data_IF_535181981484
#
_entry.id   IF_535181981484
#
_cell.length_a   1.000
_cell.length_b   1.000
_cell.length_c   1.000
_cell.angle_alpha   90.00
_cell.angle_beta   90.00
_cell.angle_gamma   90.00
#
_symmetry.space_group_name_H-M   'P 1'
#
loop_
_entity.id
_entity.type
_entity.pdbx_description
1 polymer ?
#
# COMPACT_ATOMS: atom_id res chain seq x y z
N UNK A 1 -9.29 -3.15 10.21
CA UNK A 1 -8.30 -3.79 8.80
C UNK A 1 -9.67 -3.85 8.23
N UNK A 2 -11.09 -4.77 8.22
CA UNK A 2 -11.68 -4.89 7.06
C UNK A 2 -12.43 -3.49 6.27
N UNK A 3 -13.18 -2.90 7.20
CA UNK A 3 -13.96 -1.53 7.33
C UNK A 3 -12.99 -0.59 6.41
N UNK A 4 -11.39 -0.42 7.13
CA UNK A 4 -10.52 0.29 6.14
C UNK A 4 -10.27 -0.13 4.54
N UNK A 5 -10.17 -1.19 4.49
CA UNK A 5 -9.96 -2.45 3.06
C UNK A 5 -11.24 -1.67 2.17
N UNK A 6 -12.54 -1.69 2.98
CA UNK A 6 -13.92 -1.81 2.03
C UNK A 6 -13.69 -0.52 1.52
N UNK A 7 -13.61 0.43 2.39
CA UNK A 7 -13.33 2.09 2.08
C UNK A 7 -12.44 2.19 0.66
N UNK A 8 -10.96 1.83 0.65
CA UNK A 8 -10.44 2.24 -0.33
C UNK A 8 -10.31 1.41 -1.38
N UNK A 9 -10.74 0.11 -1.47
CA UNK A 9 -11.20 -0.37 -2.39
C UNK A 9 -12.69 -0.09 -3.22
N UNK A 10 -13.60 0.36 -2.64
CA UNK A 10 -14.66 0.98 -2.67
C UNK A 10 -14.44 2.35 -3.58
N UNK A 11 -13.82 3.15 -3.28
CA UNK A 11 -13.18 4.92 -3.62
C UNK A 11 -12.55 4.53 -4.61
N UNK A 12 -11.40 2.94 -4.83
CA UNK A 12 -10.22 2.86 -5.99
C UNK A 12 -11.21 2.26 -7.19
N UNK A 13 -11.62 1.62 -6.79
CA UNK A 13 -12.76 1.23 -7.64
C UNK A 13 -13.37 2.01 -8.48
N UNK A 14 -14.47 2.98 -7.68
CA UNK A 14 -15.24 4.08 -8.37
C UNK A 14 -14.09 5.27 -9.13
N UNK A 15 -13.36 5.68 -8.80
CA UNK A 15 -11.96 6.07 -9.66
C UNK A 15 -11.58 5.69 -10.45
N UNK A 16 -11.53 4.09 -10.60
CA UNK A 16 -10.97 3.23 -11.45
C UNK A 16 -11.84 3.41 -12.80
N UNK A 17 -12.92 3.02 -12.33
CA UNK A 17 -14.65 3.14 -13.52
C UNK A 17 -14.89 4.70 -13.97
N UNK A 18 -14.43 5.18 -13.18
CA UNK A 18 -14.37 6.85 -13.28
C UNK A 18 -13.60 7.15 -14.64
N UNK A 19 -12.24 6.99 -14.30
CA UNK A 19 -11.28 7.06 -15.52
C UNK A 19 -11.38 6.15 -16.55
N UNK A 20 -11.80 5.28 -16.24
CA UNK A 20 -12.35 4.13 -17.63
C UNK A 20 -12.96 4.76 -18.52
N UNK A 21 -14.47 5.24 -18.18
CA UNK A 21 -15.30 5.94 -18.53
C UNK A 21 -15.06 6.95 -19.56
N UNK A 22 -14.63 7.73 -18.50
CA UNK A 22 -13.76 9.56 -18.84
C UNK A 22 -12.72 9.17 -20.04
N UNK A 23 -12.12 8.20 -19.91
CA UNK A 23 -11.17 7.71 -21.12
C UNK A 23 -12.05 7.58 -22.20
N UNK A 24 -12.69 6.23 -22.18
CA UNK A 24 -13.58 6.00 -23.18
C UNK A 24 -15.02 6.87 -23.61
N UNK A 25 -14.83 7.72 -23.23
CA UNK A 25 -15.39 9.06 -24.02
C UNK A 25 -14.46 10.17 -24.63
N UNK A 26 -13.51 10.56 -24.00
CA UNK A 26 -12.31 10.85 -24.61
C UNK A 26 -11.79 10.18 -25.73
N UNK A 27 -11.44 8.69 -25.81
CA UNK A 27 -10.80 8.24 -27.24
C UNK A 27 -12.02 8.20 -27.90
N UNK A 28 -13.67 8.06 -27.89
CA UNK A 28 -14.35 8.66 -28.73
C UNK A 28 -14.91 9.52 -29.73
N UNK A 29 -14.47 10.84 -28.48
CA UNK A 29 -14.63 12.06 -29.11
C UNK A 29 -13.35 12.39 -29.86
N UNK A 30 -12.45 11.71 -29.42
CA UNK A 30 -10.81 11.79 -30.39
C UNK A 30 -10.69 11.35 -31.46
N UNK A 31 -11.60 9.77 -31.81
CA UNK A 31 -11.81 9.69 -32.94
C UNK A 31 -12.58 10.43 -34.35
N UNK A 32 -12.70 11.53 -34.09
CA UNK A 32 -13.58 12.71 -34.63
C UNK A 32 -12.50 13.92 -34.81
N UNK A 33 -11.71 13.99 -34.43
CA UNK A 33 -10.17 14.96 -34.31
C UNK A 33 -8.93 14.81 -34.64
N UNK A 34 -9.14 14.75 -36.07
CA UNK A 34 -7.38 14.01 -36.46
C UNK A 34 -6.19 14.37 -36.63
N UNK A 35 -6.39 15.43 -35.27
CA UNK A 35 -5.14 15.66 -34.47
C UNK A 35 -3.94 15.39 -33.37
N UNK A 36 -3.39 15.01 -33.95
CA UNK A 36 -1.96 14.40 -33.41
C UNK A 36 -1.52 15.07 -31.76
N UNK A 37 -1.66 13.71 -30.57
CA UNK A 37 -2.25 14.62 -29.03
C UNK A 37 -0.82 15.27 -28.14
N UNK A 38 0.02 16.20 -28.92
CA UNK A 38 0.53 16.95 -28.31
C UNK A 38 0.14 18.86 -28.63
N UNK A 39 0.36 18.75 -30.14
CA UNK A 39 -0.13 19.73 -30.68
C UNK A 39 -1.39 20.11 -29.86
N UNK A 40 -2.39 19.39 -30.26
CA UNK A 40 -3.99 19.91 -29.37
C UNK A 40 -4.10 19.84 -27.93
N UNK A 41 -3.10 18.96 -27.51
CA UNK A 41 -2.96 19.64 -25.56
C UNK A 41 -2.64 20.79 -25.18
N UNK A 42 -1.17 21.56 -25.84
CA UNK A 42 -0.79 22.32 -25.99
C UNK A 42 -1.48 23.62 -26.56
N UNK A 43 -2.22 23.78 -27.34
CA UNK A 43 -3.55 24.29 -27.51
C UNK A 43 -4.50 24.27 -26.79
N UNK A 44 -5.11 23.65 -25.91
CA UNK A 44 -6.28 23.12 -25.46
C UNK A 44 -5.90 23.83 -23.65
N UNK A 45 -4.44 24.09 -23.19
CA UNK A 45 -3.90 24.81 -21.85
C UNK A 45 -3.15 26.08 -22.16
N UNK A 46 -3.51 27.36 -23.05
CA UNK A 46 -2.60 28.38 -23.31
C UNK A 46 -1.99 29.14 -21.95
N UNK A 47 -2.62 28.43 -20.86
CA UNK A 47 -2.28 29.38 -19.49
C UNK A 47 -0.67 28.58 -19.25
N UNK A 48 -0.18 27.55 -19.75
CA UNK A 48 0.77 26.52 -18.86
C UNK A 48 2.12 27.36 -19.23
N UNK A 49 2.93 27.40 -17.70
CA UNK A 49 3.85 28.13 -17.56
C UNK A 49 5.17 26.83 -18.36
N UNK A 50 6.22 27.81 -19.19
CA UNK A 50 7.36 27.49 -19.92
C UNK A 50 7.40 26.41 -19.30
N UNK A 51 7.77 25.86 -17.88
CA UNK A 51 8.27 24.80 -16.99
C UNK A 51 7.17 23.84 -17.34
N UNK A 52 6.40 24.03 -17.12
CA UNK A 52 5.29 23.20 -17.06
C UNK A 52 4.70 22.21 -18.50
N UNK A 53 5.18 23.26 -20.02
CA UNK A 53 5.14 22.55 -21.36
C UNK A 53 6.36 21.69 -21.34
N UNK A 54 7.81 22.02 -20.46
CA UNK A 54 8.72 21.38 -21.21
C UNK A 54 8.15 20.33 -20.22
N UNK A 55 8.30 19.51 -19.59
CA UNK A 55 7.87 18.73 -18.45
C UNK A 55 7.12 17.57 -19.24
N UNK A 56 6.21 18.37 -19.86
CA UNK A 56 4.97 17.59 -20.91
C UNK A 56 5.26 17.32 -21.63
N UNK A 57 6.18 17.86 -22.47
CA UNK A 57 7.01 17.70 -23.92
C UNK A 57 8.17 16.42 -23.45
N UNK A 58 9.06 16.57 -22.28
CA UNK A 58 9.90 15.47 -22.59
C UNK A 58 9.32 14.35 -21.64
N UNK A 59 8.02 14.10 -21.17
CA UNK A 59 7.40 12.87 -20.33
C UNK A 59 6.59 12.38 -21.75
N UNK A 60 6.16 12.92 -22.92
CA UNK A 60 5.22 12.19 -23.34
C UNK A 60 6.61 12.12 -25.20
N UNK A 61 7.66 12.44 -24.72
CA UNK A 61 9.03 12.32 -25.85
C UNK A 61 9.27 11.01 -25.54
N UNK A 62 9.56 10.42 -24.33
CA UNK A 62 10.07 9.06 -23.42
C UNK A 62 8.78 8.39 -23.14
N UNK A 63 7.74 8.45 -22.96
CA UNK A 63 6.53 7.34 -22.84
C UNK A 63 7.02 5.64 -23.58
N UNK A 64 6.72 5.21 -22.25
CA UNK A 64 7.07 3.53 -22.38
C UNK A 64 5.59 3.32 -23.06
N UNK A 65 5.72 2.42 -24.65
CA UNK A 65 4.16 1.64 -25.28
C UNK A 65 3.77 1.06 -24.19
N UNK A 66 2.12 1.06 -24.89
CA UNK A 66 1.88 0.56 -23.31
C UNK A 66 1.62 -0.94 -24.03
N UNK A 67 2.08 -1.02 -25.57
CA UNK A 67 2.09 -3.02 -25.37
C UNK A 67 3.24 -3.41 -25.23
N UNK A 68 4.49 -3.13 -24.55
CA UNK A 68 5.27 -3.32 -23.79
C UNK A 68 5.17 -3.63 -22.23
N UNK A 69 4.66 -2.51 -21.46
CA UNK A 69 4.26 -2.89 -20.50
C UNK A 69 2.78 -3.72 -20.54
N UNK A 70 1.61 -4.09 -21.15
CA UNK A 70 1.03 -5.29 -21.17
C UNK A 70 1.76 -6.31 -21.58
N UNK A 71 2.85 -6.71 -22.25
CA UNK A 71 3.42 -8.10 -22.45
C UNK A 71 4.51 -7.78 -21.50
N UNK A 72 4.95 -7.66 -20.65
CA UNK A 72 5.91 -7.70 -19.60
C UNK A 72 5.34 -8.62 -18.77
N UNK A 73 4.22 -7.51 -18.06
CA UNK A 73 3.18 -7.94 -17.48
C UNK A 73 2.60 -9.67 -17.55
N UNK A 74 2.08 -9.83 -18.57
CA UNK A 74 1.60 -10.96 -18.79
C UNK A 74 2.99 -12.20 -18.85
N UNK A 75 3.90 -11.75 -19.29
CA UNK A 75 5.02 -13.04 -19.49
C UNK A 75 5.54 -12.86 -17.81
N UNK A 76 5.14 -12.21 -16.88
CA UNK A 76 5.97 -11.93 -15.87
C UNK A 76 4.88 -12.78 -14.91
N UNK A 77 3.53 -12.90 -15.01
CA UNK A 77 2.43 -13.12 -14.46
C UNK A 77 2.48 -14.66 -14.73
N UNK A 78 2.76 -14.91 -16.36
CA UNK A 78 2.85 -16.17 -16.54
C UNK A 78 3.84 -17.10 -15.77
N UNK A 79 5.05 -16.71 -16.04
CA UNK A 79 6.07 -17.16 -14.96
C UNK A 79 5.48 -17.41 -13.66
N UNK A 80 5.44 -15.94 -13.18
CA UNK A 80 4.96 -16.53 -11.62
C UNK A 80 4.14 -17.67 -11.42
N UNK A 81 3.02 -17.63 -11.80
CA UNK A 81 1.82 -18.54 -11.98
C UNK A 81 2.67 -20.05 -11.92
N UNK A 82 3.92 -20.54 -12.62
CA UNK A 82 4.37 -21.39 -13.00
C UNK A 82 5.61 -21.74 -12.33
N UNK A 83 5.80 -21.11 -11.69
CA UNK A 83 7.15 -21.03 -10.85
C UNK A 83 6.61 -20.90 -9.24
N UNK A 84 5.69 -20.23 -8.78
CA UNK A 84 5.06 -20.04 -7.35
C UNK A 84 4.95 -21.53 -6.75
N UNK A 85 3.93 -22.34 -7.83
CA UNK A 85 3.30 -23.29 -7.13
C UNK A 85 4.32 -24.61 -7.47
N UNK A 86 5.29 -24.36 -7.83
CA UNK A 86 6.79 -25.24 -8.30
C UNK A 86 7.29 -25.04 -6.77
N UNK A 87 7.20 -23.97 -5.91
CA UNK A 87 8.10 -23.61 -4.93
C UNK A 87 7.40 -24.08 -4.09
N UNK A 88 6.12 -23.83 -3.80
CA UNK A 88 4.86 -24.22 -2.81
C UNK A 88 4.33 -24.93 -3.40
N UNK A 89 3.83 -26.18 -2.84
CA UNK A 89 3.01 -27.38 -3.29
C UNK A 89 1.28 -27.06 -2.92
N UNK A 90 1.44 -25.72 -2.10
CA UNK A 90 0.34 -26.26 -1.42
C UNK A 90 -0.76 -24.59 -1.71
N UNK A 91 0.31 -24.16 -2.88
CA UNK A 91 -1.02 -22.80 -3.71
C UNK A 91 -0.88 -23.23 -5.41
N UNK A 92 -1.79 -23.91 -5.59
CA UNK A 92 -1.85 -24.00 -7.27
C UNK A 92 -2.21 -23.27 -8.43
N UNK A 93 -1.57 -23.01 -9.37
CA UNK A 93 -1.88 -22.31 -10.36
C UNK A 93 -2.58 -21.35 -11.02
N UNK A 94 -4.06 -22.13 -10.86
CA UNK A 94 -5.41 -21.18 -10.99
C UNK A 94 -5.42 -20.13 -9.92
N UNK A 95 -5.19 -20.26 -8.87
CA UNK A 95 -4.78 -19.52 -7.61
C UNK A 95 -4.20 -18.22 -7.85
N UNK A 96 -2.99 -18.16 -8.39
CA UNK A 96 -1.80 -17.06 -8.57
C UNK A 96 -2.39 -16.76 -10.10
N UNK A 97 -2.85 -17.71 -10.88
CA UNK A 97 -3.84 -16.95 -11.99
C UNK A 97 -4.63 -16.04 -11.92
N UNK A 98 -5.41 -16.61 -10.86
CA UNK A 98 -6.70 -15.28 -10.08
C UNK A 98 -6.81 -14.26 -10.02
N UNK A 99 -5.17 -14.12 -8.91
CA UNK A 99 -4.60 -12.99 -8.33
C UNK A 99 -4.18 -11.93 -9.54
N UNK A 100 -2.97 -12.62 -10.02
CA UNK A 100 -2.83 -11.84 -11.35
C UNK A 100 -3.93 -11.30 -11.86
N UNK A 101 -5.24 -11.81 -12.43
CA UNK A 101 -6.19 -10.93 -13.27
C UNK A 101 -6.82 -9.78 -12.46
N UNK A 102 -6.92 -10.24 -11.02
CA UNK A 102 -7.38 -8.87 -10.43
C UNK A 102 -6.25 -8.10 -10.06
N UNK A 103 -5.26 -8.31 -10.08
CA UNK A 103 -4.09 -7.14 -9.62
C UNK A 103 -4.40 -5.80 -10.18
N UNK A 104 -3.98 -5.87 -11.77
CA UNK A 104 -4.33 -4.33 -12.35
C UNK A 104 -5.32 -3.39 -11.35
N UNK A 105 -6.26 -4.05 -10.96
CA UNK A 105 -7.16 -2.76 -10.36
C UNK A 105 -7.16 -2.53 -8.61
N UNK A 106 -6.29 -3.89 -7.91
CA UNK A 106 -6.21 -3.27 -6.79
C UNK A 106 -4.57 -2.22 -6.76
N UNK A 107 -4.25 -2.95 -7.85
CA UNK A 107 -2.98 -2.01 -8.17
C UNK A 107 -3.00 -0.55 -7.99
N UNK A 108 -3.95 -0.14 -9.29
CA UNK A 108 -4.59 0.76 -9.81
C UNK A 108 -5.07 1.64 -8.03
N UNK A 109 -6.10 1.20 -7.43
CA UNK A 109 -6.95 1.44 -5.91
C UNK A 109 -5.34 1.83 -4.93
N UNK A 110 -4.76 1.40 -5.14
CA UNK A 110 -3.64 1.19 -4.03
C UNK A 110 -2.35 2.87 -4.59
N UNK A 111 -2.09 2.75 -5.46
CA UNK A 111 -1.56 3.40 -6.52
C UNK A 111 -2.08 5.14 -6.21
N UNK A 112 -3.06 4.79 -6.76
CA UNK A 112 -3.82 6.12 -6.51
C UNK A 112 -4.07 6.93 -5.28
N UNK A 113 -4.16 5.97 -3.99
CA UNK A 113 -4.45 6.33 -3.05
C UNK A 113 -3.05 6.74 -2.26
N UNK A 114 -1.97 5.86 -2.41
CA UNK A 114 -0.55 6.54 -2.19
C UNK A 114 -0.42 7.75 -2.95
N UNK A 115 -0.56 7.97 -4.10
CA UNK A 115 -0.68 9.27 -4.91
C UNK A 115 -1.09 10.03 -4.22
N UNK A 116 -2.50 10.21 -3.56
CA UNK A 116 -3.57 11.32 -2.58
C UNK A 116 -2.30 11.25 -1.49
N UNK A 117 -1.95 10.50 -0.63
CA UNK A 117 -1.85 10.38 0.76
C UNK A 117 -0.04 10.11 1.06
N UNK A 118 0.47 9.91 0.25
CA UNK A 118 1.72 9.23 0.35
C UNK A 118 1.81 8.04 0.76
N UNK A 119 0.87 6.99 1.15
CA UNK A 119 0.89 6.18 1.95
C UNK A 119 0.34 4.96 1.15
N UNK A 120 1.58 3.69 0.87
CA UNK A 120 0.69 2.23 0.20
C UNK A 120 0.14 1.67 1.76
N UNK A 121 -1.10 1.50 1.36
CA UNK A 121 -1.71 0.52 2.26
C UNK A 121 -1.48 -1.29 1.81
N UNK A 122 -0.33 -1.33 1.27
CA UNK A 122 -0.09 -2.76 0.72
C UNK A 122 -0.18 -3.76 1.53
N UNK A 123 0.18 -3.56 2.62
CA UNK A 123 0.18 -4.67 3.57
C UNK A 123 -1.27 -5.11 4.09
N UNK A 124 -2.24 -4.14 4.20
CA UNK A 124 -3.38 -4.23 4.57
C UNK A 124 -3.98 -5.04 3.51
N UNK A 125 -3.69 -4.84 2.60
CA UNK A 125 -4.42 -5.81 1.04
C UNK A 125 -4.05 -7.17 1.09
N UNK A 126 -2.66 -7.36 1.30
CA UNK A 126 -2.14 -8.22 1.94
C UNK A 126 -2.40 -9.62 3.24
N UNK A 127 -3.02 -8.56 4.24
CA UNK A 127 -3.91 -9.32 5.34
C UNK A 127 -5.01 -9.53 5.24
N UNK A 128 -5.86 -9.08 3.81
CA UNK A 128 -6.92 -9.12 3.59
C UNK A 128 -7.04 -10.70 2.41
N UNK A 129 -5.97 -10.84 1.71
CA UNK A 129 -5.35 -11.98 1.11
C UNK A 129 -5.37 -13.16 1.36
N UNK A 130 -4.45 -13.12 3.03
CA UNK A 130 -4.30 -14.20 3.75
C UNK A 130 -5.83 -14.67 3.63
N UNK A 131 -6.55 -13.81 4.29
CA UNK A 131 -7.83 -14.57 4.61
C UNK A 131 -8.46 -14.62 3.82
N UNK A 132 -8.63 -14.31 2.33
CA UNK A 132 -9.51 -14.99 1.35
C UNK A 132 -9.03 -16.15 0.79
N UNK A 133 -7.29 -16.53 0.73
CA UNK A 133 -7.07 -17.50 0.28
C UNK A 133 -6.95 -18.68 1.12
N UNK A 134 -6.80 -18.52 2.82
CA UNK A 134 -7.10 -19.64 3.35
C UNK A 134 -8.08 -20.26 3.91
N UNK A 135 -9.42 -19.12 3.63
CA UNK A 135 -10.58 -19.38 3.30
C UNK A 135 -11.47 -20.04 1.91
N UNK A 136 -10.41 -19.98 0.92
CA UNK A 136 -10.79 -20.72 -0.51
C UNK A 136 -9.55 -22.24 0.07
N UNK A 137 -9.01 -22.58 0.02
CA UNK A 137 -7.88 -23.59 0.05
C UNK A 137 -8.56 -24.55 0.93
N UNK A 138 -8.50 -24.06 2.01
CA UNK A 138 -9.28 -25.08 3.25
C UNK A 138 -8.89 -26.33 3.40
N UNK A 139 -7.50 -26.57 3.41
CA UNK A 139 -6.28 -28.06 3.69
C UNK A 139 -5.46 -27.62 4.54
N UNK A 140 -4.79 -28.74 4.86
CA UNK A 140 -3.43 -28.66 5.29
C UNK A 140 -2.86 -27.72 4.54
N UNK A 141 -2.08 -26.69 4.37
CA UNK A 141 -1.13 -25.94 4.08
C UNK A 141 -2.18 -24.36 3.71
N UNK A 142 -3.44 -24.37 3.96
CA UNK A 142 -4.15 -23.07 3.84
C UNK A 142 -3.69 -21.90 4.33
N UNK A 143 -2.57 -21.83 5.55
CA UNK A 143 -1.89 -20.68 5.68
C UNK A 143 -0.56 -20.38 4.88
N UNK A 144 -0.02 -21.27 4.52
CA UNK A 144 1.31 -21.30 3.99
C UNK A 144 0.95 -20.58 2.57
N UNK A 145 -0.17 -21.18 2.23
CA UNK A 145 -0.26 -20.47 0.38
C UNK A 145 -1.45 -19.08 0.23
N UNK A 146 -2.17 -18.70 1.80
CA UNK A 146 -2.42 -17.20 1.98
C UNK A 146 -1.17 -16.67 2.26
N UNK A 147 0.02 -16.84 2.99
CA UNK A 147 1.26 -16.04 2.92
C UNK A 147 1.98 -15.86 1.41
N UNK A 148 1.84 -17.24 0.87
CA UNK A 148 2.35 -16.84 -0.45
C UNK A 148 2.08 -16.10 -0.98
N UNK A 149 0.42 -16.00 -1.79
CA UNK A 149 -0.84 -14.80 -2.13
C UNK A 149 -0.75 -13.42 -1.63
N UNK A 150 0.16 -13.90 -0.23
CA UNK A 150 -0.35 -12.27 0.40
C UNK A 150 1.13 -11.47 0.25
N UNK A 151 2.36 -12.04 0.08
CA UNK A 151 3.61 -12.06 -0.89
C UNK A 151 3.79 -11.09 -1.67
N UNK A 152 3.12 -12.16 -2.93
CA UNK A 152 2.85 -11.42 -4.32
C UNK A 152 2.10 -10.22 -4.10
N UNK A 153 1.07 -10.32 -3.26
CA UNK A 153 -0.10 -8.69 -3.34
C UNK A 153 0.97 -7.74 -2.73
N UNK A 154 1.44 -8.03 -1.80
CA UNK A 154 2.18 -6.65 -0.99
C UNK A 154 3.31 -6.28 -2.22
N UNK A 155 4.12 -7.45 -2.89
CA UNK A 155 5.23 -7.01 -3.44
C UNK A 155 4.09 -6.23 -5.01
N UNK A 156 3.52 -6.87 -5.51
CA UNK A 156 2.94 -5.90 -6.85
C UNK A 156 2.33 -4.43 -6.10
N UNK A 157 1.63 -4.67 -5.16
CA UNK A 157 1.02 -2.90 -4.89
C UNK A 157 2.27 -1.83 -4.29
N UNK A 158 3.00 -2.24 -3.76
CA UNK A 158 4.28 -1.44 -3.25
C UNK A 158 5.19 -1.62 -4.47
N UNK A 159 5.52 -2.33 -5.64
CA UNK A 159 6.34 -1.68 -6.61
C UNK A 159 5.43 -1.29 -7.54
N UNK A 160 4.12 -1.09 -7.75
CA UNK A 160 3.41 0.33 -8.57
C UNK A 160 3.14 1.15 -8.02
N UNK A 161 3.15 1.84 -6.88
CA UNK A 161 2.82 2.92 -5.78
C UNK A 161 4.21 3.11 -5.70
N UNK A 162 5.38 2.44 -5.82
CA UNK A 162 6.50 3.61 -5.59
C UNK A 162 7.06 4.02 -7.03
N UNK A 163 6.77 2.84 -8.19
CA UNK A 163 6.99 3.20 -9.56
C UNK A 163 5.98 4.64 -10.20
N UNK A 164 4.78 4.65 -9.58
CA UNK A 164 4.04 5.93 -9.71
C UNK A 164 4.80 6.87 -9.06
N UNK A 165 5.27 7.14 -7.81
CA UNK A 165 5.84 7.80 -7.00
C UNK A 165 7.37 8.22 -8.07
N UNK A 166 8.02 7.52 -8.52
CA UNK A 166 9.24 7.54 -9.09
C UNK A 166 9.27 8.58 -10.28
N UNK A 167 8.00 8.24 -11.05
CA UNK A 167 7.63 8.67 -12.25
C UNK A 167 7.61 10.38 -12.30
N UNK A 168 6.68 10.18 -11.27
CA UNK A 168 6.61 11.72 -10.46
C UNK A 168 7.90 12.85 -10.58
N UNK A 169 8.67 11.77 -9.64
CA UNK A 169 9.75 12.65 -9.34
C UNK A 169 10.94 12.47 -10.96
N UNK A 170 10.77 11.79 -11.84
CA UNK A 170 11.20 11.71 -12.88
C UNK A 170 10.27 12.89 -14.13
N UNK A 171 9.52 12.72 -13.91
CA UNK A 171 8.40 14.33 -14.80
C UNK A 171 9.17 15.64 -14.10
N UNK A 172 9.17 15.64 -13.04
CA UNK A 172 9.66 16.91 -12.20
C UNK A 172 10.77 17.52 -12.52
N UNK A 173 12.05 16.52 -12.49
CA UNK A 173 13.05 16.57 -12.61
C UNK A 173 13.76 16.33 -14.00
N UNK A 174 12.89 16.26 -15.20
CA UNK A 174 12.87 16.01 -16.73
C UNK A 174 13.94 14.95 -16.73
N UNK A 175 13.69 13.79 -16.18
CA UNK A 175 14.42 12.65 -15.91
C UNK A 175 13.90 11.43 -17.11
N UNK A 176 14.17 10.71 -18.01
CA UNK A 176 14.00 10.45 -18.80
C UNK A 176 12.74 8.79 -17.86
N UNK A 177 11.31 8.64 -17.99
CA UNK A 177 11.07 7.41 -17.94
C UNK A 177 11.49 5.85 -17.88
N UNK A 178 12.32 5.78 -19.14
CA UNK A 178 12.68 4.76 -19.85
C UNK A 178 14.02 4.69 -18.76
N UNK A 179 14.49 5.13 -18.54
CA UNK A 179 15.96 5.09 -17.51
C UNK A 179 15.46 4.64 -16.01
N UNK A 180 14.63 5.65 -15.60
CA UNK A 180 13.72 5.51 -14.29
C UNK A 180 13.52 3.81 -14.60
N UNK A 181 12.29 3.31 -14.80
CA UNK A 181 12.37 1.92 -15.28
C UNK A 181 13.06 0.94 -15.20
N UNK A 182 14.55 1.38 -16.13
CA UNK A 182 15.54 0.33 -16.12
C UNK A 182 15.83 0.68 -14.69
N UNK A 183 16.28 1.32 -14.41
CA UNK A 183 17.21 1.71 -12.46
C UNK A 183 16.20 0.41 -11.78
N UNK A 184 14.68 0.60 -11.81
CA UNK A 184 14.35 0.35 -11.36
C UNK A 184 14.08 -1.53 -11.28
N UNK A 185 14.41 -1.79 -12.56
CA UNK A 185 14.62 -3.50 -12.96
C UNK A 185 16.11 -4.00 -12.38
N UNK A 186 16.79 -3.19 -12.68
CA UNK A 186 18.12 -3.25 -12.02
C UNK A 186 17.97 -3.48 -10.31
N UNK A 187 17.47 -2.34 -10.24
CA UNK A 187 17.10 -2.79 -8.52
C UNK A 187 16.64 -4.04 -7.64
N UNK A 188 15.78 -3.95 -8.52
CA UNK A 188 14.66 -5.47 -8.22
C UNK A 188 15.73 -7.00 -8.58
N UNK A 189 16.37 -6.67 -9.61
CA UNK A 189 17.48 -8.05 -9.75
C UNK A 189 18.71 -7.97 -8.54
N UNK A 190 19.41 -7.01 -7.88
CA UNK A 190 20.04 -6.43 -7.22
C UNK A 190 20.02 -7.57 -5.61
N UNK A 191 18.35 -6.63 -5.57
CA UNK A 191 17.75 -7.05 -3.95
C UNK A 191 16.75 -8.49 -4.34
N UNK A 192 16.99 -9.02 -5.74
CA UNK A 192 16.76 -10.26 -5.25
C UNK A 192 17.58 -11.22 -4.74
N UNK A 193 18.91 -10.85 -4.77
CA UNK A 193 19.80 -11.79 -4.73
C UNK A 193 20.52 -11.19 -3.34
N UNK A 194 20.24 -9.65 -2.77
CA UNK A 194 20.91 -9.63 -1.70
C UNK A 194 19.89 -9.80 -0.62
N UNK A 195 18.53 -9.38 -0.81
CA UNK A 195 17.86 -9.67 -0.06
C UNK A 195 17.39 -10.93 0.84
N UNK A 196 17.84 -12.21 0.00
CA UNK A 196 18.00 -13.61 0.41
C UNK A 196 19.22 -13.81 1.76
N UNK A 197 20.41 -13.34 0.50
CA UNK A 197 21.76 -13.37 1.60
C UNK A 197 21.42 -12.86 2.70
N UNK A 198 20.80 -11.72 3.49
CA UNK A 198 20.87 -11.14 4.50
C UNK A 198 20.00 -12.04 5.79
N UNK A 199 18.74 -12.45 4.50
CA UNK A 199 17.95 -13.32 5.40
C UNK A 199 18.78 -14.22 5.82
N UNK A 200 19.55 -15.19 5.07
CA UNK A 200 20.76 -16.45 5.87
C UNK A 200 21.38 -15.81 6.86
N UNK A 201 22.38 -14.75 6.50
CA UNK A 201 23.19 -14.24 7.45
C UNK A 201 22.36 -13.98 8.64
N UNK A 202 21.48 -13.10 8.56
CA UNK A 202 20.82 -13.61 9.44
C UNK A 202 20.70 -14.52 10.70
N UNK A 203 20.36 -15.89 9.88
CA UNK A 203 19.89 -16.94 9.99
C UNK A 203 20.97 -17.58 11.14
N UNK A 204 22.02 -17.80 10.57
CA UNK A 204 23.48 -17.93 10.52
C UNK A 204 24.30 -17.15 11.64
N UNK A 205 23.74 -15.81 12.11
CA UNK A 205 24.05 -15.33 13.20
C UNK A 205 23.61 -15.55 14.51
N UNK A 206 22.11 -15.95 14.60
CA UNK A 206 21.85 -16.51 15.89
C UNK A 206 22.28 -17.63 15.92
N UNK A 207 21.23 -18.31 17.57
CA UNK A 207 22.15 -19.75 17.58
C UNK A 207 21.92 -21.05 16.53
N UNK A 208 23.04 -21.84 16.74
CA UNK A 208 22.55 -22.95 15.63
C UNK A 208 21.57 -24.06 16.35
N UNK A 209 20.64 -23.96 15.28
CA UNK A 209 19.51 -24.79 15.30
C UNK A 209 17.99 -24.08 15.57
N UNK A 210 18.38 -22.88 16.16
CA UNK A 210 16.79 -21.93 15.96
C UNK A 210 16.61 -21.01 15.13
N UNK A 211 15.29 -21.04 14.77
CA UNK A 211 15.11 -20.27 13.48
C UNK A 211 14.29 -18.58 14.08
N UNK A 212 14.90 -18.08 12.88
CA UNK A 212 14.55 -16.62 12.99
C UNK A 212 12.98 -16.26 13.58
N UNK A 213 12.67 -15.38 14.35
CA UNK A 213 11.22 -15.16 14.71
C UNK A 213 10.46 -16.49 15.77
N UNK A 214 11.24 -17.47 16.03
CA UNK A 214 11.24 -18.07 17.24
C UNK A 214 11.27 -17.63 18.50
N UNK A 215 10.33 -17.78 19.66
CA UNK A 215 10.26 -16.89 21.74
C UNK A 215 11.90 -17.46 21.85
N UNK A 216 12.74 -18.17 21.11
CA UNK A 216 14.38 -18.38 21.56
C UNK A 216 14.84 -17.62 20.46
N UNK A 217 14.81 -17.26 19.95
CA UNK A 217 15.73 -16.33 18.89
C UNK A 217 15.50 -15.25 19.09
N UNK A 218 17.29 -14.61 19.21
CA UNK A 218 17.33 -13.05 19.11
C UNK A 218 16.77 -12.17 18.73
N UNK A 219 16.43 -12.03 17.49
CA UNK A 219 15.73 -11.07 16.72
C UNK A 219 14.33 -11.89 16.36
N UNK A 220 13.42 -11.12 17.18
CA UNK A 220 12.21 -11.48 17.06
C UNK A 220 11.12 -11.00 15.78
N UNK A 221 9.98 -11.58 15.52
CA UNK A 221 9.55 -10.92 13.90
C UNK A 221 8.03 -11.09 14.33
N UNK A 222 7.66 -10.14 14.84
CA UNK A 222 6.40 -9.52 15.09
C UNK A 222 5.52 -9.74 14.39
N UNK A 223 5.67 -8.90 13.10
CA UNK A 223 4.91 -9.57 11.77
C UNK A 223 4.45 -10.92 11.43
N UNK A 224 5.19 -11.87 11.67
CA UNK A 224 5.16 -13.33 11.15
C UNK A 224 4.01 -14.21 12.07
N UNK A 225 3.86 -13.66 13.27
CA UNK A 225 2.77 -13.72 14.04
C UNK A 225 1.58 -13.47 13.59
N UNK A 226 1.26 -12.12 13.55
CA UNK A 226 0.50 -11.29 13.08
C UNK A 226 -0.35 -11.86 11.69
N UNK A 227 0.70 -12.03 10.70
CA UNK A 227 -0.33 -12.81 9.49
C UNK A 227 -0.61 -14.13 9.66
N UNK A 228 0.27 -15.03 10.71
CA UNK A 228 -0.44 -16.50 10.69
C UNK A 228 -1.61 -16.55 11.19
N UNK A 229 -1.96 -15.30 12.62
CA UNK A 229 -3.37 -15.30 13.27
C UNK A 229 -4.34 -15.08 12.39
N UNK A 230 -4.17 -14.27 11.28
CA UNK A 230 -4.76 -13.51 10.13
C UNK A 230 -4.87 -15.11 9.59
N UNK A 231 -4.28 -15.63 9.48
CA UNK A 231 -4.54 -16.76 8.69
C UNK A 231 -5.29 -18.05 9.13
N UNK A 232 -5.03 -18.36 10.41
CA UNK A 232 -5.70 -19.11 11.25
C UNK A 232 -7.24 -18.71 11.67
N UNK A 233 -7.51 -17.37 11.27
CA UNK A 233 -8.80 -16.85 11.40
C UNK A 233 -9.34 -16.81 10.07
N UNK A 234 -8.58 -16.90 8.89
CA UNK A 234 -9.07 -17.30 7.54
C UNK A 234 -9.54 -18.76 7.12
N UNK A 235 -8.85 -19.14 7.90
CA UNK A 235 -9.51 -21.17 8.34
C UNK A 235 -10.76 -21.20 7.81
N UNK A 236 -11.33 -20.61 9.41
CA UNK A 236 -12.87 -20.84 9.84
C UNK A 236 -13.50 -19.82 8.99
N UNK A 237 -13.39 -19.24 8.31
CA UNK A 237 -13.97 -17.93 6.76
C UNK A 237 -14.65 -17.01 7.97
N UNK A 238 -16.04 -16.69 7.20
CA UNK A 238 -16.41 -15.27 7.54
C UNK A 238 -17.67 -15.75 9.09
N UNK A 239 -17.35 -16.65 9.27
CA UNK A 239 -17.97 -17.26 10.85
C UNK A 239 -17.12 -16.99 11.76
N UNK A 240 -15.96 -16.73 11.63
CA UNK A 240 -14.67 -16.23 12.35
C UNK A 240 -14.80 -14.87 13.08
N UNK A 241 -15.36 -14.66 12.19
CA UNK A 241 -15.74 -12.80 11.79
C UNK A 241 -16.18 -12.18 12.61
N UNK A 242 -15.56 -10.88 13.80
CA UNK A 242 -16.97 -10.73 14.56
C UNK A 242 -18.67 -10.07 14.08
N UNK A 243 -19.39 -10.69 14.81
CA UNK A 243 -20.54 -10.54 15.07
C UNK A 243 -21.34 -9.36 13.52
N UNK A 244 -21.03 -8.01 14.03
CA UNK A 244 -20.96 -7.15 13.08
C UNK A 244 -19.80 -6.70 12.24
N UNK A 245 -19.22 -7.36 11.71
CA UNK A 245 -18.46 -6.62 10.78
C UNK A 245 -18.55 -6.53 9.40
N UNK A 246 -18.95 -7.21 9.17
CA UNK A 246 -19.83 -7.21 7.99
C UNK A 246 -21.24 -6.04 7.68
N UNK A 247 -21.68 -5.81 8.56
CA UNK A 247 -22.86 -5.45 8.31
C UNK A 247 -22.25 -3.58 8.49
N UNK A 248 -21.39 -3.36 9.17
CA UNK A 248 -19.80 -2.37 9.72
C UNK A 248 -19.04 -1.95 7.78
N UNK A 249 -18.98 -3.24 7.10
CA UNK A 249 -18.17 -2.89 6.27
C UNK A 249 -19.30 -2.70 5.07
N UNK A 250 -20.88 -3.37 4.83
CA UNK A 250 -21.95 -3.01 4.03
C UNK A 250 -22.53 -1.59 4.18
N UNK A 251 -22.05 -0.73 5.57
CA UNK A 251 -22.48 0.76 5.81
C UNK A 251 -21.08 1.27 5.75
N UNK A 252 -19.80 1.32 5.49
CA UNK A 252 -18.75 1.58 4.64
C UNK A 252 -18.69 1.67 3.41
N UNK A 253 -19.47 0.91 2.76
CA UNK A 253 -19.46 0.85 1.27
C UNK A 253 -20.58 1.73 1.00
N UNK A 254 -21.25 1.94 1.15
CA UNK A 254 -22.71 2.66 0.89
C UNK A 254 -21.88 4.10 1.50
N UNK A 255 -21.74 4.30 2.37
CA UNK A 255 -21.22 6.00 2.80
C UNK A 255 -20.44 6.34 1.95
N UNK A 256 -19.39 5.47 1.35
CA UNK A 256 -18.33 5.41 0.47
C UNK A 256 -18.81 5.87 -0.62
N UNK A 257 -19.34 5.38 -1.59
CA UNK A 257 -20.01 5.10 -2.63
C UNK A 257 -21.01 6.64 -2.71
N UNK A 258 -21.75 6.76 -1.43
CA UNK A 258 -22.28 8.18 -1.31
C UNK A 258 -21.75 9.66 -1.45
N UNK A 259 -20.56 9.70 -0.69
CA UNK A 259 -19.94 11.12 -0.79
C UNK A 259 -19.14 10.85 -2.09
N UNK A 260 -18.65 9.73 -2.87
CA UNK A 260 -18.06 9.79 -3.81
C UNK A 260 -18.85 10.30 -5.03
N UNK A 261 -20.00 9.69 -5.27
CA UNK A 261 -21.11 10.11 -5.76
C UNK A 261 -21.24 11.70 -5.97
N UNK A 262 -21.47 12.00 -4.44
CA UNK A 262 -22.27 13.38 -3.94
C UNK A 262 -20.80 14.24 -4.61
N UNK A 263 -19.60 14.25 -4.30
CA UNK A 263 -18.49 14.77 -4.78
C UNK A 263 -18.12 14.55 -6.29
N UNK A 264 -18.41 14.03 -6.77
CA UNK A 264 -18.81 14.29 -8.47
C UNK A 264 -19.85 14.48 -9.12
N UNK A 265 -20.59 14.62 -8.25
CA UNK A 265 -21.60 15.14 -8.93
C UNK A 265 -21.96 16.48 -8.55
N UNK A 266 -21.10 16.71 -7.19
CA UNK A 266 -20.55 18.62 -6.67
C UNK A 266 -20.09 18.90 -7.63
N UNK A 267 -18.85 18.23 -8.32
CA UNK A 267 -18.00 18.72 -9.41
C UNK A 267 -19.39 19.50 -10.59
N UNK A 268 -19.25 18.41 -11.45
CA UNK A 268 -20.08 18.67 -12.35
C UNK A 268 -20.96 19.78 -12.46
N UNK A 269 -21.89 20.35 -11.58
CA UNK A 269 -23.02 20.87 -11.15
C UNK A 269 -22.01 22.56 -10.29
N UNK A 270 -20.87 22.33 -10.17
CA UNK A 270 -20.35 23.63 -9.49
C UNK A 270 -20.81 24.10 -8.20
N UNK A 271 -21.25 22.75 -7.43
CA UNK A 271 -22.20 23.43 -6.06
C UNK A 271 -20.85 23.45 -5.29
N UNK A 272 -20.49 24.14 -3.94
CA UNK A 272 -19.68 24.81 -3.45
C UNK A 272 -19.23 23.39 -2.09
N UNK A 273 -20.27 22.59 -2.14
CA UNK A 273 -20.15 21.52 -1.45
C UNK A 273 -18.73 20.43 -1.85
N UNK A 274 -18.42 20.62 -2.98
CA UNK A 274 -17.27 19.56 -3.23
C UNK A 274 -15.62 20.07 -2.59
N UNK A 275 -15.42 21.50 -2.06
CA UNK A 275 -14.58 21.85 -0.84
C UNK A 275 -14.55 21.14 0.35
N UNK A 276 -15.69 20.47 1.06
CA UNK A 276 -16.10 20.33 2.00
C UNK A 276 -16.47 18.55 2.41
N UNK A 277 -16.17 18.26 1.06
CA UNK A 277 -16.72 16.55 1.31
C UNK A 277 -15.07 16.45 1.37
N UNK A 278 -14.84 14.94 2.73
CA UNK A 278 -13.79 14.29 2.52
C UNK A 278 -13.44 13.19 1.35
N UNK A 279 -12.30 13.19 1.26
CA UNK A 279 -11.76 12.21 0.28
C UNK A 279 -11.58 10.73 1.27
N UNK A 280 -12.68 9.63 0.92
CA UNK A 280 -12.56 8.96 1.78
C UNK A 280 -12.00 7.71 1.92
N UNK A 281 -10.19 7.51 0.84
CA UNK A 281 -9.75 6.94 1.50
C UNK A 281 -8.44 7.74 2.17
N UNK A 282 -8.53 8.78 2.28
CA UNK A 282 -8.02 9.79 3.61
C UNK A 282 -8.72 9.29 4.59
N UNK A 283 -9.44 9.21 4.99
CA UNK A 283 -10.89 8.79 6.07
C UNK A 283 -10.05 7.32 6.61
N UNK A 284 -9.82 6.74 5.88
CA UNK A 284 -9.49 5.03 5.75
C UNK A 284 -8.58 4.92 6.92
N UNK A 285 -7.17 5.45 6.42
CA UNK A 285 -5.54 5.32 6.77
C UNK A 285 -5.59 5.40 8.50
N UNK A 286 -6.48 6.49 9.19
CA UNK A 286 -6.47 6.89 10.43
C UNK A 286 -6.74 5.18 11.16
N UNK A 287 -8.30 4.18 10.82
CA UNK A 287 -8.57 3.52 11.23
C UNK A 287 -7.65 1.95 10.83
N UNK A 288 -6.00 2.37 10.28
CA UNK A 288 -5.21 1.20 9.79
C UNK A 288 -4.22 1.48 10.33
N UNK A 289 -3.59 2.93 10.41
CA UNK A 289 -2.25 3.17 11.26
C UNK A 289 -2.31 3.18 13.04
N UNK A 290 -3.72 3.95 13.18
CA UNK A 290 -3.88 4.28 14.44
C UNK A 290 -3.79 5.67 14.41
N UNK A 291 -4.64 6.21 15.62
CA UNK A 291 -4.75 7.61 16.16
C UNK A 291 -3.46 8.80 16.18
N UNK A 292 -2.48 8.23 16.42
CA UNK A 292 -1.08 9.05 16.39
C UNK A 292 -0.83 9.75 15.38
N UNK A 293 -1.21 9.04 14.01
CA UNK A 293 -0.98 9.51 12.63
C UNK A 293 -1.43 10.48 12.14
N UNK A 294 -3.39 10.82 12.13
CA UNK A 294 -3.82 11.65 12.12
C UNK A 294 -3.75 12.97 13.20
N UNK A 295 -3.05 13.03 14.35
CA UNK A 295 -2.63 14.10 15.18
C UNK A 295 -1.48 14.68 14.69
N UNK A 296 -0.44 14.02 14.10
CA UNK A 296 0.35 14.10 13.62
C UNK A 296 0.20 15.11 12.12
N UNK A 297 -0.56 14.76 11.41
CA UNK A 297 -0.91 15.21 10.22
C UNK A 297 -1.47 16.77 10.44
N UNK A 298 -2.57 16.83 11.46
CA UNK A 298 -3.15 17.60 11.64
C UNK A 298 -2.41 18.73 12.73
N UNK A 299 -1.36 18.60 13.60
CA UNK A 299 -0.19 19.23 13.42
C UNK A 299 0.22 20.17 12.22
N UNK A 300 0.97 19.00 12.02
CA UNK A 300 2.00 19.43 10.20
C UNK A 300 1.08 20.42 9.77
N UNK A 301 -0.10 20.15 9.39
CA UNK A 301 -1.41 21.28 8.79
C UNK A 301 -1.18 22.42 9.54
N UNK A 302 -1.30 22.45 10.71
CA UNK A 302 -1.73 23.85 11.37
C UNK A 302 -0.57 24.79 11.19
N UNK A 303 0.49 24.58 11.84
CA UNK A 303 2.35 24.52 11.54
C UNK A 303 2.07 25.18 9.82
N UNK A 304 1.70 24.47 8.71
CA UNK A 304 1.88 25.08 7.89
C UNK A 304 1.15 26.27 7.38
N UNK A 305 -0.16 25.58 7.75
CA UNK A 305 -1.29 26.77 7.70
C UNK A 305 -0.92 27.96 8.60
N UNK A 306 -0.47 28.54 9.54
CA UNK A 306 0.12 29.25 10.27
C UNK A 306 1.11 30.04 9.27
N UNK A 307 2.27 28.96 8.61
CA UNK A 307 3.73 29.68 8.46
C UNK A 307 2.94 30.64 6.72
N UNK A 308 2.15 29.30 6.09
CA UNK A 308 1.62 30.11 4.70
C UNK A 308 0.73 31.69 5.36
N UNK A 309 0.12 32.26 5.93
CA UNK A 309 -0.74 33.38 6.73
C UNK A 309 0.25 34.10 6.64
N UNK A 310 1.72 33.50 7.53
CA UNK A 310 3.11 34.97 7.59
C UNK A 310 3.91 34.90 6.64
N UNK A 311 4.22 33.86 5.64
CA UNK A 311 5.01 34.56 4.73
C UNK A 311 4.75 33.01 3.52
N UNK A 312 4.07 33.40 2.44
CA UNK A 312 3.39 32.51 1.58
C UNK A 312 4.42 31.83 0.51
N UNK A 313 5.58 32.73 0.17
CA UNK A 313 6.84 32.39 -0.91
C UNK A 313 7.80 31.74 0.16
N UNK A 314 7.88 32.01 1.54
CA UNK A 314 8.91 31.07 1.89
C UNK A 314 8.41 29.70 2.19
N UNK A 315 6.80 29.33 2.76
CA UNK A 315 5.72 28.43 2.47
C UNK A 315 5.98 27.76 1.16
N UNK A 316 6.20 27.67 0.14
CA UNK A 316 6.00 27.60 -1.07
C UNK A 316 7.43 27.00 -1.20
N UNK A 317 8.19 27.41 -0.74
CA UNK A 317 9.76 27.32 -1.19
C UNK A 317 10.21 25.93 -0.45
N UNK A 318 9.82 26.12 0.95
CA UNK A 318 10.95 25.62 1.95
C UNK A 318 9.83 24.60 2.63
N UNK A 319 8.28 24.47 3.12
CA UNK A 319 7.70 23.79 3.11
C UNK A 319 8.16 21.81 3.11
N UNK A 320 8.04 21.41 1.74
CA UNK A 320 8.75 19.77 1.38
C UNK A 320 9.92 19.93 2.17
N UNK A 321 11.09 21.05 2.01
CA UNK A 321 12.29 20.61 2.77
C UNK A 321 12.08 20.14 4.24
N UNK A 322 11.37 21.09 4.81
CA UNK A 322 11.23 21.07 5.89
C UNK A 322 10.66 19.72 6.33
N UNK A 323 9.27 19.42 5.96
CA UNK A 323 8.62 18.20 6.12
C UNK A 323 9.83 16.67 5.98
N UNK A 324 10.42 17.05 4.45
CA UNK A 324 11.33 15.64 4.58
C UNK A 324 12.33 15.80 5.57
N UNK A 325 13.20 16.79 6.43
CA UNK A 325 14.26 17.28 7.54
C UNK A 325 13.40 16.29 8.45
N UNK A 326 11.97 16.82 8.91
CA UNK A 326 11.25 16.24 10.63
C UNK A 326 11.32 14.78 9.89
N UNK A 327 11.21 13.77 8.96
CA UNK A 327 11.01 12.29 8.77
C UNK A 327 12.24 11.98 8.76
N UNK A 328 13.34 12.39 8.05
CA UNK A 328 15.14 12.32 8.42
C UNK A 328 15.28 11.97 9.59
N UNK A 329 14.80 13.13 10.57
CA UNK A 329 15.55 13.53 11.98
C UNK A 329 14.57 12.24 12.91
N UNK A 330 13.09 11.98 12.80
CA UNK A 330 12.94 10.85 13.44
C UNK A 330 13.51 9.36 13.10
N UNK A 331 14.17 9.28 11.81
CA UNK A 331 14.84 8.00 11.67
C UNK A 331 16.78 8.30 11.95
N UNK A 332 16.62 9.22 12.16
CA UNK A 332 18.05 9.12 12.85
C UNK A 332 18.13 9.01 14.22
N UNK A 333 16.79 9.22 14.90
CA UNK A 333 16.68 9.19 16.43
C UNK A 333 16.68 7.80 16.55
N UNK A 334 16.37 6.67 15.73
CA UNK A 334 17.06 5.38 15.88
C UNK A 334 17.91 4.75 16.00
N UNK A 335 18.96 5.38 15.44
CA UNK A 335 20.76 4.86 15.47
C UNK A 335 21.02 5.00 16.87
N UNK A 336 20.84 6.00 17.59
CA UNK A 336 21.04 5.80 19.38
C UNK A 336 20.51 4.57 19.84
N UNK A 337 18.88 4.52 19.21
CA UNK A 337 18.91 3.47 20.18
C UNK A 337 19.17 1.89 19.90
N UNK A 338 19.35 1.95 18.42
CA UNK A 338 20.30 0.30 17.78
C UNK A 338 21.83 0.64 18.36
N UNK A 339 22.88 1.56 18.57
CA UNK A 339 23.58 1.62 19.37
C UNK A 339 23.97 0.96 21.35
N UNK A 340 22.57 1.96 21.28
CA UNK A 340 22.47 1.34 22.96
C UNK A 340 21.84 -0.11 22.62
N UNK A 341 21.25 -0.48 22.28
CA UNK A 341 20.76 -2.22 22.09
C UNK A 341 22.10 -2.83 21.57
N UNK A 342 22.98 -2.58 20.63
CA UNK A 342 24.49 -3.23 20.61
C UNK A 342 25.20 -3.58 21.72
N UNK A 343 25.14 -2.26 22.59
CA UNK A 343 26.22 -2.08 24.48
C UNK A 343 25.31 -2.89 24.95
N UNK A 344 24.36 -3.46 24.48
CA UNK A 344 23.37 -4.01 25.56
C UNK A 344 23.20 -3.38 26.73
N UNK A 345 22.98 -2.21 26.56
CA UNK A 345 22.60 -0.69 27.53
C UNK A 345 21.36 -1.12 28.19
N UNK A 346 20.84 -1.78 29.52
CA UNK A 346 19.56 -1.60 29.49
C UNK A 346 19.25 -0.01 30.19
N UNK A 347 18.08 -0.12 29.48
CA UNK A 347 16.77 0.87 29.58
C UNK A 347 16.92 1.34 31.38
N UNK A 348 17.16 2.39 31.58
CA UNK A 348 17.23 2.81 32.84
C UNK A 348 15.50 2.26 33.70
N UNK A 349 14.84 2.69 33.10
CA UNK A 349 13.39 2.13 33.17
C UNK A 349 12.38 1.47 32.47
N UNK A 350 12.21 0.06 32.42
CA UNK A 350 11.05 -1.17 31.65
C UNK A 350 9.69 -0.58 32.47
N UNK A 351 9.16 0.15 31.83
CA UNK A 351 7.78 0.78 31.66
C UNK A 351 6.55 -0.25 30.59
N UNK A 352 6.29 -1.43 31.45
CA UNK A 352 5.58 -1.96 31.10
C UNK A 352 3.84 -1.81 31.08
N UNK A 353 3.14 -1.27 30.26
CA UNK A 353 1.81 -1.65 30.29
C UNK A 353 0.88 -2.40 30.22
N UNK A 354 0.44 -2.45 31.23
CA UNK A 354 -0.36 -3.67 31.57
C UNK A 354 -1.80 -3.33 30.92
N UNK A 355 -2.11 -4.45 30.11
CA UNK A 355 -3.25 -4.07 29.00
C UNK A 355 -4.53 -4.56 30.37
N UNK A 356 -5.02 -3.07 30.80
CA UNK A 356 -6.51 -3.66 32.19
C UNK A 356 -7.73 -3.70 31.23
N UNK A 357 -8.29 -4.67 31.19
CA UNK A 357 -9.65 -4.53 30.83
C UNK A 357 -10.44 -5.79 30.61
N UNK A 358 -11.43 -6.27 30.74
CA UNK A 358 -12.14 -7.56 30.44
C UNK A 358 -11.66 -8.65 29.58
N UNK A 359 -11.78 -7.36 27.96
CA UNK A 359 -12.04 -7.88 26.75
C UNK A 359 -10.40 -8.32 26.77
N UNK A 360 -9.34 -8.00 27.55
CA UNK A 360 -8.09 -7.89 27.43
C UNK A 360 -7.76 -9.28 27.94
N UNK A 361 -8.48 -9.75 28.62
CA UNK A 361 -8.42 -10.77 29.82
C UNK A 361 -8.86 -11.99 29.24
N UNK A 362 -10.44 -11.78 28.29
CA UNK A 362 -10.88 -12.71 27.23
C UNK A 362 -10.18 -13.15 26.33
N UNK A 363 -9.17 -12.04 25.94
CA UNK A 363 -7.85 -12.41 24.66
C UNK A 363 -6.80 -13.40 25.01
N UNK A 364 -6.49 -13.12 26.20
CA UNK A 364 -5.46 -13.54 27.49
C UNK A 364 -5.80 -15.42 27.44
N UNK A 365 -6.61 -15.07 27.50
CA UNK A 365 -7.15 -16.46 28.12
C UNK A 365 -7.66 -17.39 27.13
N UNK A 366 -7.71 -16.64 26.15
CA UNK A 366 -8.29 -17.50 24.67
C UNK A 366 -6.56 -17.83 24.09
N UNK A 367 -5.66 -17.32 23.87
CA UNK A 367 -4.50 -17.27 23.82
C UNK A 367 -3.66 -18.33 24.34
N UNK A 368 -3.80 -18.22 25.82
CA UNK A 368 -3.20 -19.38 26.48
C UNK A 368 -3.87 -20.66 26.58
N UNK A 369 -5.17 -20.58 25.91
CA UNK A 369 -6.16 -21.85 25.69
C UNK A 369 -5.73 -22.38 24.54
N UNK A 370 -5.27 -21.77 23.72
CA UNK A 370 -4.86 -22.24 21.84
C UNK A 370 -3.34 -22.52 22.16
N UNK A 371 -2.34 -22.74 23.22
CA UNK A 371 -1.05 -22.95 23.45
C UNK A 371 -1.13 -24.46 24.08
N UNK A 372 -2.08 -24.82 24.75
CA UNK A 372 -2.48 -25.94 25.66
C UNK A 372 -2.46 -27.33 24.47
N UNK A 373 -1.71 -28.28 24.36
CA UNK A 373 -2.01 -29.01 23.12
C UNK A 373 -3.70 -29.73 23.91
N UNK A 374 -4.32 -30.34 23.44
CA UNK A 374 -5.38 -30.60 23.95
C UNK A 374 -4.79 -32.46 24.26
N UNK A 375 -4.07 -32.74 25.24
CA UNK A 375 -3.58 -34.47 24.88
C UNK A 375 -5.06 -34.79 24.99
N UNK A 376 -5.42 -35.22 24.14
CA UNK A 376 -6.47 -36.65 23.92
C UNK A 376 -5.34 -37.47 22.70
#
# INVERSE_FOLDING_TARGET
VFICITIIITDGIFNFLTVIIASCIDIKHKRQDDDSGLSNYMKKHPSLNYDDRKRIEVFLQNKIPLTISVGGYIASATISAVVIPWLFDQIKFYHVATLYIIMPVIAFANTYANGLTDWSVGYTYGKFTIFVFAAWIVKPGAIVAGLVACGIVIAALHISSQATQDIKTGYMTLTSERAMVIGQIVGVVIGSIVSPCIFLAFQKSDKPGVTIGSAQSHYPCPFAGLFRAIGVIGIGGVNELPKYCLTMCFAAFCITILTDVLSLVSQGKGWKLHKYLPNMTVVALPFFAGPDFPIDMCLGTAVLYLWTKMNSRSANLLSSAVAAGLICGEGLFALPSVLLTMFSIQPPMCMKFFPGGKEVVVVDTFLHNLETPTKT
#
